data_IF_251700397819
#
_entry.id   IF_251700397819
#
_cell.length_a   1.000
_cell.length_b   1.000
_cell.length_c   1.000
_cell.angle_alpha   90.00
_cell.angle_beta   90.00
_cell.angle_gamma   90.00
#
_symmetry.space_group_name_H-M   'P 1'
#
loop_
_entity.id
_entity.type
_entity.pdbx_description
1 polymer ?
#
# COMPACT_ATOMS: atom_id res chain seq x y z
N UNK A 1 3.64 12.72 5.06
CA UNK A 1 3.88 12.13 3.22
C UNK A 1 3.53 11.22 3.38
N UNK A 2 2.00 11.20 2.29
CA UNK A 2 1.50 9.12 2.17
C UNK A 2 2.76 9.42 1.22
N UNK A 3 3.17 8.14 1.54
CA UNK A 3 4.50 7.44 0.80
C UNK A 3 3.37 6.64 -0.19
N UNK A 4 3.66 6.48 -1.74
CA UNK A 4 2.72 6.29 -2.68
C UNK A 4 3.32 4.68 -2.65
N UNK A 5 2.08 3.92 -2.19
CA UNK A 5 1.83 2.49 -2.63
C UNK A 5 2.84 1.93 -3.57
N UNK A 6 2.72 2.61 -4.99
CA UNK A 6 3.58 2.08 -5.89
C UNK A 6 4.07 3.69 -6.89
N UNK A 7 5.27 2.55 -7.17
CA UNK A 7 6.32 3.18 -7.93
C UNK A 7 5.57 4.79 -8.61
N UNK A 8 6.09 6.08 -9.25
CA UNK A 8 5.40 7.30 -10.36
C UNK A 8 6.21 6.09 -11.40
N UNK A 9 4.99 5.99 -12.21
CA UNK A 9 4.80 5.42 -13.51
C UNK A 9 4.68 6.55 -14.92
N UNK A 10 5.14 6.78 -16.26
CA UNK A 10 4.82 7.59 -17.14
C UNK A 10 3.15 7.31 -17.23
N UNK A 11 2.44 8.84 -17.43
CA UNK A 11 0.87 9.08 -17.78
C UNK A 11 0.56 7.65 -18.54
N UNK A 12 0.56 6.43 -18.89
CA UNK A 12 -0.44 5.62 -19.98
C UNK A 12 -1.09 6.20 -20.56
N UNK A 13 -0.47 6.46 -22.49
CA UNK A 13 -1.30 6.31 -23.61
C UNK A 13 -1.77 5.44 -24.06
N UNK A 14 -3.14 5.37 -24.15
CA UNK A 14 -3.92 4.70 -25.37
C UNK A 14 -5.11 4.85 -25.44
N UNK A 15 -6.49 4.22 -26.02
CA UNK A 15 -7.63 4.50 -26.23
C UNK A 15 -8.93 4.73 -25.27
N UNK A 16 -9.17 5.64 -24.66
CA UNK A 16 -9.99 5.85 -23.68
C UNK A 16 -9.27 6.41 -22.63
N UNK A 17 -8.10 6.68 -22.36
CA UNK A 17 -7.14 7.22 -21.35
C UNK A 17 -7.49 8.79 -21.49
N UNK A 18 -7.30 9.37 -20.35
CA UNK A 18 -7.43 10.98 -20.45
C UNK A 18 -7.20 11.62 -19.23
N UNK A 19 -6.99 12.74 -19.34
CA UNK A 19 -6.34 13.78 -17.95
C UNK A 19 -7.47 14.38 -17.79
N UNK A 20 -7.90 15.24 -16.39
CA UNK A 20 -8.94 15.79 -16.09
C UNK A 20 -7.99 16.42 -14.95
N UNK A 21 -8.46 18.00 -14.91
CA UNK A 21 -8.65 19.05 -13.94
C UNK A 21 -9.45 18.92 -12.99
N UNK A 22 -9.00 18.28 -11.81
CA UNK A 22 -10.26 18.86 -10.62
C UNK A 22 -9.32 18.80 -9.43
N UNK A 23 -10.35 19.77 -8.47
CA UNK A 23 -9.96 20.07 -7.28
C UNK A 23 -9.49 21.49 -7.01
N UNK A 24 -9.21 22.00 -6.04
CA UNK A 24 -9.31 23.66 -5.69
C UNK A 24 -7.64 24.26 -6.11
N UNK A 25 -6.78 23.57 -6.19
CA UNK A 25 -5.33 23.39 -6.62
C UNK A 25 -4.75 22.91 -8.19
N UNK A 26 -5.93 22.68 -9.04
CA UNK A 26 -5.11 22.36 -10.08
C UNK A 26 -4.71 21.18 -10.52
N UNK A 27 -4.82 20.22 -9.32
CA UNK A 27 -4.45 18.96 -9.52
C UNK A 27 -4.81 18.33 -10.52
N UNK A 28 -3.98 17.44 -11.38
CA UNK A 28 -4.17 16.79 -12.70
C UNK A 28 -4.65 15.19 -11.84
N UNK A 29 -5.46 14.41 -12.21
CA UNK A 29 -5.73 13.04 -12.43
C UNK A 29 -6.10 12.48 -13.76
N UNK A 30 -5.25 11.30 -13.70
CA UNK A 30 -6.09 9.79 -15.19
C UNK A 30 -6.79 8.86 -14.93
N UNK A 31 -7.87 9.01 -15.67
CA UNK A 31 -8.98 8.42 -16.04
C UNK A 31 -9.55 7.35 -16.87
N UNK A 32 -9.72 6.08 -17.20
CA UNK A 32 -10.26 5.78 -18.50
C UNK A 32 -11.84 5.36 -18.57
N UNK A 33 -12.33 5.49 -19.69
CA UNK A 33 -13.60 5.49 -20.18
C UNK A 33 -14.14 3.95 -20.52
N UNK A 34 -14.89 3.25 -19.60
CA UNK A 34 -15.26 2.18 -19.68
C UNK A 34 -16.42 2.00 -20.55
N UNK A 35 -17.24 2.82 -20.45
CA UNK A 35 -18.47 3.01 -21.10
C UNK A 35 -19.25 4.17 -21.40
N UNK A 36 -19.77 4.40 -22.90
CA UNK A 36 -20.39 5.37 -23.07
C UNK A 36 -21.69 4.92 -23.44
N UNK A 37 -22.38 5.86 -23.23
CA UNK A 37 -24.04 5.91 -23.03
C UNK A 37 -24.83 7.25 -23.48
N UNK A 38 -26.36 7.25 -24.04
CA UNK A 38 -26.18 8.56 -23.89
C UNK A 38 -27.53 8.83 -22.61
N UNK A 39 -27.48 9.81 -22.04
CA UNK A 39 -28.42 10.32 -21.13
C UNK A 39 -29.85 10.42 -21.52
N UNK A 40 -31.15 10.95 -20.70
CA UNK A 40 -32.54 10.72 -20.97
C UNK A 40 -32.87 11.47 -22.35
N UNK A 41 -31.77 12.68 -22.58
CA UNK A 41 -31.96 13.82 -23.11
C UNK A 41 -30.88 13.47 -24.31
N UNK A 42 -30.47 12.22 -24.55
CA UNK A 42 -30.13 11.56 -25.81
C UNK A 42 -28.86 12.78 -26.27
N UNK A 43 -27.40 12.94 -25.33
CA UNK A 43 -26.62 13.52 -24.89
C UNK A 43 -25.65 12.74 -24.64
N UNK A 44 -24.50 12.25 -25.39
CA UNK A 44 -23.40 11.51 -24.52
C UNK A 44 -22.79 11.56 -23.91
N UNK A 45 -22.65 10.33 -22.88
CA UNK A 45 -22.05 10.15 -21.71
C UNK A 45 -21.15 9.37 -21.68
N UNK A 46 -19.91 9.01 -20.71
CA UNK A 46 -19.25 8.47 -20.03
C UNK A 46 -19.14 8.11 -19.28
N UNK A 47 -18.43 6.84 -18.40
CA UNK A 47 -18.22 6.61 -17.19
C UNK A 47 -16.55 6.33 -16.91
N UNK A 48 -16.09 6.73 -16.22
CA UNK A 48 -14.69 6.95 -16.55
C UNK A 48 -14.34 5.92 -14.92
N UNK A 49 -13.24 5.64 -14.77
CA UNK A 49 -12.64 4.73 -13.98
C UNK A 49 -11.25 5.51 -13.25
N UNK A 50 -10.77 5.96 -12.32
CA UNK A 50 -9.64 6.57 -11.91
C UNK A 50 -8.71 5.70 -11.65
N UNK A 51 -7.29 6.54 -12.82
CA UNK A 51 -6.23 5.25 -12.73
C UNK A 51 -5.22 5.31 -11.39
N UNK A 52 -5.46 6.90 -11.42
CA UNK A 52 -4.35 7.63 -10.68
C UNK A 52 -4.01 9.33 -10.32
N UNK A 53 -3.16 9.65 -9.53
CA UNK A 53 -2.92 11.37 -9.56
C UNK A 53 -1.57 12.06 -10.33
N UNK A 54 -1.54 12.52 -11.14
CA UNK A 54 -0.08 12.97 -11.27
C UNK A 54 0.39 14.20 -10.56
N UNK A 55 1.63 13.73 -10.04
CA UNK A 55 2.27 14.65 -10.05
C UNK A 55 2.88 16.00 -10.69
N UNK A 56 2.57 16.67 -9.99
CA UNK A 56 2.94 17.83 -11.12
C UNK A 56 4.36 18.68 -10.91
N UNK A 57 5.14 18.18 -10.31
CA UNK A 57 6.81 18.80 -10.18
C UNK A 57 7.76 17.24 -11.32
N UNK A 58 6.75 16.23 -11.46
CA UNK A 58 7.75 15.28 -12.41
C UNK A 58 6.53 15.01 -13.48
N UNK A 59 5.69 15.24 -13.36
CA UNK A 59 5.11 15.17 -14.92
C UNK A 59 4.39 13.59 -14.71
N UNK A 60 4.78 12.35 -14.22
CA UNK A 60 4.55 11.36 -13.68
C UNK A 60 2.88 11.09 -12.32
N UNK A 61 2.44 10.01 -13.21
CA UNK A 61 1.41 9.55 -12.10
C UNK A 61 1.92 8.21 -10.86
N UNK A 62 1.33 9.27 -10.29
CA UNK A 62 0.61 8.27 -9.38
C UNK A 62 -0.26 6.76 -9.24
N UNK A 63 0.06 5.69 -9.08
CA UNK A 63 -1.69 5.11 -9.87
C UNK A 63 -2.03 4.43 -8.75
N UNK A 64 -2.99 4.07 -8.88
CA UNK A 64 -3.27 2.77 -7.82
C UNK A 64 -3.91 1.97 -8.33
N UNK A 65 -4.59 0.79 -7.60
CA UNK A 65 -5.06 -0.27 -7.65
C UNK A 65 -5.38 -0.60 -8.80
N UNK A 66 -6.34 0.26 -9.68
CA UNK A 66 -7.08 0.12 -10.84
C UNK A 66 -6.35 -0.06 -11.90
N UNK A 67 -5.42 0.68 -12.26
CA UNK A 67 -4.45 0.74 -13.10
C UNK A 67 -3.93 -0.18 -13.14
N UNK A 68 -3.25 -1.16 -12.40
CA UNK A 68 -2.84 -2.17 -12.20
C UNK A 68 -4.01 -3.87 -12.99
N UNK A 69 -5.03 -3.92 -12.18
CA UNK A 69 -6.16 -4.26 -12.76
C UNK A 69 -6.87 -4.47 -13.91
N UNK A 70 -6.94 -2.98 -14.65
CA UNK A 70 -7.66 -2.85 -16.00
C UNK A 70 -6.24 -2.97 -17.15
N UNK A 71 -4.79 -2.45 -16.60
CA UNK A 71 -3.86 -2.66 -17.56
C UNK A 71 -2.99 -4.38 -17.16
N UNK A 72 -3.65 -4.80 -16.64
CA UNK A 72 -2.88 -6.28 -16.39
C UNK A 72 -1.65 -6.48 -15.87
N UNK A 73 -0.85 -5.19 -15.63
CA UNK A 73 0.16 -5.21 -14.93
C UNK A 73 0.51 -5.41 -13.83
N UNK A 74 1.61 -6.23 -13.58
CA UNK A 74 1.72 -6.78 -11.99
C UNK A 74 2.65 -5.40 -11.43
N UNK A 75 1.84 -4.89 -10.09
CA UNK A 75 2.32 -3.52 -9.57
C UNK A 75 3.92 -4.14 -8.99
N UNK A 76 5.78 -3.52 -9.65
CA UNK A 76 6.63 -2.79 -9.55
C UNK A 76 6.33 -3.22 -7.91
N UNK A 77 7.13 -4.02 -7.31
CA UNK A 77 7.56 -3.83 -5.83
C UNK A 77 8.58 -2.66 -5.56
N UNK A 78 7.80 -1.71 -4.66
CA UNK A 78 9.17 -0.37 -4.67
C UNK A 78 10.00 -1.00 -4.31
N UNK A 79 11.18 -0.28 -4.56
CA UNK A 79 12.56 -0.71 -4.90
C UNK A 79 13.28 -0.70 -3.34
N UNK A 80 12.99 -2.33 -2.93
CA UNK A 80 13.53 -2.87 -1.44
C UNK A 80 14.95 -1.86 -1.17
N UNK A 81 15.49 -1.10 -1.75
CA UNK A 81 16.53 0.51 -1.15
C UNK A 81 15.54 1.36 -0.43
N UNK A 82 14.07 1.37 -0.29
CA UNK A 82 13.44 2.19 0.73
C UNK A 82 12.75 1.72 1.83
N UNK A 83 12.81 0.38 1.86
CA UNK A 83 12.39 -0.44 2.79
C UNK A 83 12.85 -0.37 4.29
N UNK A 84 12.22 0.28 4.97
CA UNK A 84 12.51 0.20 6.56
C UNK A 84 13.14 -0.58 7.32
N UNK A 85 14.24 -1.46 7.35
CA UNK A 85 14.72 -3.16 8.24
C UNK A 85 15.96 -2.67 9.63
N UNK A 86 16.21 -1.67 9.60
CA UNK A 86 17.15 -1.41 10.97
C UNK A 86 16.49 -1.61 12.28
N UNK A 87 14.76 -1.51 12.37
CA UNK A 87 14.26 -1.53 13.37
C UNK A 87 13.73 -2.68 13.66
N UNK A 88 13.12 -3.66 12.81
CA UNK A 88 12.43 -4.88 12.49
C UNK A 88 13.25 -5.87 12.59
N UNK A 89 14.80 -5.81 12.19
CA UNK A 89 15.97 -6.78 12.63
C UNK A 89 16.07 -6.57 13.71
N UNK A 90 16.30 -5.55 14.30
CA UNK A 90 16.72 -5.17 15.89
C UNK A 90 15.83 -6.11 16.71
N UNK A 91 14.64 -5.84 16.62
CA UNK A 91 13.53 -5.81 17.94
C UNK A 91 13.68 -7.50 17.45
N UNK A 92 13.64 -8.43 16.56
CA UNK A 92 13.76 -9.42 16.04
C UNK A 92 14.95 -10.34 16.63
N UNK A 93 15.65 -9.15 16.75
CA UNK A 93 17.30 -9.85 17.16
C UNK A 93 17.33 -10.11 18.47
N UNK A 94 16.79 -8.85 19.23
CA UNK A 94 16.61 -8.86 20.44
C UNK A 94 15.59 -9.74 21.14
N UNK A 95 14.51 -10.36 20.47
CA UNK A 95 13.55 -11.80 20.84
C UNK A 95 14.29 -12.70 20.88
N UNK A 96 15.06 -12.98 19.84
CA UNK A 96 15.99 -14.08 19.78
C UNK A 96 17.03 -14.50 20.57
N UNK A 97 17.97 -12.87 20.54
CA UNK A 97 19.36 -13.38 21.92
C UNK A 97 18.86 -13.70 23.24
N UNK A 98 17.52 -12.70 23.72
CA UNK A 98 17.01 -12.90 24.83
C UNK A 98 16.18 -14.42 25.20
N UNK A 99 16.10 -15.20 24.19
CA UNK A 99 15.07 -16.58 24.27
C UNK A 99 13.45 -16.07 23.96
N UNK A 100 13.40 -15.13 24.16
CA UNK A 100 11.57 -14.64 23.77
C UNK A 100 10.88 -15.80 22.68
N UNK A 101 11.75 -15.69 21.29
CA UNK A 101 11.55 -16.28 20.56
C UNK A 101 10.92 -17.54 20.49
N UNK A 102 11.90 -18.78 21.51
CA UNK A 102 11.55 -20.13 21.42
C UNK A 102 10.00 -19.80 22.69
N UNK A 103 10.09 -18.95 23.70
CA UNK A 103 8.94 -19.50 24.45
C UNK A 103 7.70 -18.66 23.71
N UNK A 104 7.83 -17.96 23.32
CA UNK A 104 6.56 -17.37 22.47
C UNK A 104 6.09 -18.68 21.19
N UNK A 105 7.14 -19.33 21.11
CA UNK A 105 6.35 -20.31 19.83
C UNK A 105 6.03 -21.47 20.66
N UNK A 106 6.85 -21.74 21.91
CA UNK A 106 6.18 -22.64 22.15
C UNK A 106 4.64 -22.49 22.97
N UNK A 107 4.22 -20.93 23.24
CA UNK A 107 3.11 -20.63 24.05
C UNK A 107 2.23 -20.52 22.74
N UNK A 108 2.51 -19.68 21.74
CA UNK A 108 1.12 -19.35 21.09
C UNK A 108 1.23 -19.87 19.51
N UNK A 109 2.60 -20.81 19.23
CA UNK A 109 2.71 -21.64 17.86
C UNK A 109 2.80 -20.71 17.05
N UNK A 110 2.12 -20.82 15.67
CA UNK A 110 2.13 -19.33 14.49
C UNK A 110 1.39 -18.31 14.73
N UNK A 111 1.06 -17.84 15.69
CA UNK A 111 1.07 -16.64 16.11
C UNK A 111 1.94 -16.02 16.85
N UNK A 112 3.47 -16.74 17.33
CA UNK A 112 4.24 -16.15 17.77
C UNK A 112 5.16 -14.68 17.21
N UNK A 113 5.11 -15.03 15.73
CA UNK A 113 5.40 -13.68 14.66
C UNK A 113 4.75 -12.58 14.60
N UNK A 114 3.40 -13.09 14.71
CA UNK A 114 2.52 -11.94 14.52
C UNK A 114 2.90 -11.09 15.52
N UNK A 115 2.80 -11.20 17.21
CA UNK A 115 3.22 -11.15 18.18
C UNK A 115 4.45 -10.06 17.94
N UNK A 116 5.60 -11.05 17.26
CA UNK A 116 6.76 -10.10 17.88
C UNK A 116 6.52 -8.94 16.62
N UNK A 117 6.16 -9.41 15.49
CA UNK A 117 5.79 -7.85 14.21
C UNK A 117 4.66 -6.99 15.01
N UNK A 118 3.99 -7.23 16.15
CA UNK A 118 2.90 -6.07 16.34
C UNK A 118 3.85 -5.48 17.42
N UNK A 119 4.52 -6.43 18.07
CA UNK A 119 5.76 -5.55 19.17
C UNK A 119 6.81 -4.40 18.27
N UNK A 120 7.01 -5.11 17.31
CA UNK A 120 8.02 -4.28 16.62
C UNK A 120 7.75 -3.11 16.08
N UNK A 121 6.14 -2.79 15.47
CA UNK A 121 5.66 -2.00 15.41
C UNK A 121 5.31 -0.94 16.62
N UNK A 122 4.92 -1.06 17.56
CA UNK A 122 4.81 -0.43 18.30
C UNK A 122 5.89 0.54 18.64
N UNK A 123 7.03 -0.20 19.13
CA UNK A 123 8.00 0.90 19.38
C UNK A 123 8.25 1.95 18.81
N UNK A 124 8.94 2.32 17.51
CA UNK A 124 8.54 3.31 16.26
C UNK A 124 6.97 4.31 15.89
N UNK A 125 6.12 3.12 16.16
CA UNK A 125 5.09 4.19 15.15
C UNK A 125 3.99 4.70 16.91
N UNK A 126 4.13 3.94 17.98
CA UNK A 126 3.80 4.19 18.97
C UNK A 126 2.16 3.03 19.36
N UNK A 127 1.12 3.22 20.16
CA UNK A 127 0.28 2.37 20.34
C UNK A 127 -0.56 1.69 20.23
N UNK A 128 -1.34 2.47 18.80
CA UNK A 128 -2.27 2.53 17.90
C UNK A 128 -1.87 1.68 17.23
N UNK A 129 -2.66 0.86 16.60
CA UNK A 129 -2.20 -0.83 15.69
C UNK A 129 -2.96 -0.36 14.72
N UNK A 130 -3.56 0.44 14.32
CA UNK A 130 -4.96 0.94 12.99
C UNK A 130 -3.84 1.28 11.68
N UNK A 131 -2.23 1.74 11.74
CA UNK A 131 -1.57 1.46 11.01
C UNK A 131 -0.45 0.58 10.84
N UNK A 132 -1.16 -0.65 11.31
CA UNK A 132 0.36 -1.75 11.24
C UNK A 132 0.43 -2.40 9.46
N UNK A 133 -0.95 -2.42 9.04
CA UNK A 133 -0.52 -2.78 7.41
C UNK A 133 -0.32 -1.93 6.80
N UNK A 134 -0.21 -0.58 6.77
CA UNK A 134 0.42 0.58 6.51
C UNK A 134 2.45 0.57 6.05
N UNK A 135 2.43 0.34 8.12
CA UNK A 135 3.93 -0.18 8.05
C UNK A 135 4.61 -1.39 7.70
N UNK A 136 3.46 -2.62 7.42
CA UNK A 136 4.53 -3.60 7.02
C UNK A 136 4.40 -3.94 5.18
N UNK A 137 4.13 -2.99 4.89
CA UNK A 137 3.89 -2.29 3.11
C UNK A 137 5.27 -1.79 3.53
N UNK A 138 6.03 -1.02 4.09
CA UNK A 138 7.04 -0.49 4.01
C UNK A 138 8.18 -0.82 4.85
N UNK A 139 8.31 -2.11 5.80
CA UNK A 139 9.05 -2.56 6.91
C UNK A 139 9.57 -3.94 6.27
N UNK A 140 10.28 -4.22 5.78
CA UNK A 140 10.97 -5.29 5.89
C UNK A 140 11.07 -5.99 7.66
N UNK A 141 10.30 -7.09 7.85
CA UNK A 141 10.67 -7.99 8.80
C UNK A 141 10.99 -9.08 8.18
N UNK A 142 12.14 -9.68 8.75
CA UNK A 142 12.89 -11.00 8.52
C UNK A 142 12.32 -12.04 8.71
N UNK A 143 12.10 -13.04 8.25
CA UNK A 143 11.16 -14.65 8.09
C UNK A 143 9.93 -13.75 8.25
N UNK A 144 9.07 -13.29 7.75
CA UNK A 144 7.18 -13.05 8.54
C UNK A 144 7.04 -12.23 6.84
N UNK A 145 6.16 -12.88 6.39
CA UNK A 145 5.64 -12.15 4.82
C UNK A 145 4.00 -11.88 4.99
N UNK A 146 3.17 -12.56 6.31
CA UNK A 146 1.90 -11.99 6.28
C UNK A 146 1.53 -10.98 6.67
N UNK A 147 0.33 -10.55 5.62
CA UNK A 147 0.27 -8.91 6.54
C UNK A 147 -0.95 -8.92 7.86
N UNK A 148 -0.82 -8.18 8.23
CA UNK A 148 -1.58 -7.97 9.55
C UNK A 148 -2.44 -7.03 9.14
N UNK A 149 -3.79 -6.40 9.14
CA UNK A 149 -4.86 -5.77 9.08
C UNK A 149 -5.27 -5.75 10.06
N UNK A 150 -6.21 -4.88 10.26
CA UNK A 150 -6.57 -4.35 12.08
C UNK A 150 -7.54 -5.41 12.57
N UNK A 151 -8.34 -6.29 11.85
CA UNK A 151 -9.00 -7.45 12.06
C UNK A 151 -8.47 -8.10 12.48
N UNK A 152 -7.52 -8.96 12.17
CA UNK A 152 -6.45 -10.18 12.11
C UNK A 152 -5.44 -9.11 13.78
N UNK A 153 -4.80 -7.86 13.76
CA UNK A 153 -4.63 -7.63 14.97
C UNK A 153 -5.73 -7.67 16.74
N UNK A 154 -6.95 -6.89 16.27
CA UNK A 154 -7.88 -7.54 17.21
C UNK A 154 -8.39 -8.44 17.64
N UNK A 155 -7.51 -10.14 17.06
CA UNK A 155 -7.64 -11.45 17.55
C UNK A 155 -6.72 -12.12 18.31
N UNK A 156 -5.61 -10.99 18.37
CA UNK A 156 -4.23 -11.32 19.21
C UNK A 156 -4.11 -10.15 20.43
N UNK A 157 -5.02 -9.46 20.52
CA UNK A 157 -5.41 -9.24 21.91
C UNK A 157 -6.35 -9.01 22.28
#
# INVERSE_FOLDING_TARGET
>A
MSISKYSLIDVPSGEGVHTKVAGAKGEKYVYKYTHYFRNAEGKPRNRAILLGKIDVKTGQMEPNSNYYELFKVAPGMPDTAVWDYGYSYLALKCCHDMGLTACLNEVFGGQAMDIIASAAYIVPEGSSMDAIDDWLERTLVPGYFKSLDSQSISRLF
#
